data_IF_243130230464
#
_entry.id   IF_243130230464
#
_cell.length_a   1.000
_cell.length_b   1.000
_cell.length_c   1.000
_cell.angle_alpha   90.00
_cell.angle_beta   90.00
_cell.angle_gamma   90.00
#
_symmetry.space_group_name_H-M   'P 1'
#
loop_
_entity.id
_entity.type
_entity.pdbx_description
1 polymer ?
#
# COMPACT_ATOMS: atom_id res chain seq x y z
N UNK A 1 -20.99 -35.13 -24.99
CA UNK A 1 -20.63 -34.69 -23.32
C UNK A 1 -19.95 -33.06 -23.52
N UNK A 2 -20.67 -31.72 -23.33
CA UNK A 2 -19.80 -31.08 -23.44
C UNK A 2 -20.75 -30.17 -22.53
N UNK A 3 -20.00 -29.93 -21.17
CA UNK A 3 -20.20 -29.36 -20.20
C UNK A 3 -19.83 -27.73 -19.93
N UNK A 4 -20.57 -26.72 -19.64
CA UNK A 4 -20.82 -25.45 -19.86
C UNK A 4 -20.36 -25.05 -18.53
N UNK A 5 -19.65 -24.98 -18.30
CA UNK A 5 -19.34 -24.13 -16.61
C UNK A 5 -19.35 -22.44 -16.86
N UNK A 6 -20.76 -22.34 -16.01
CA UNK A 6 -20.82 -20.50 -15.56
C UNK A 6 -20.36 -20.62 -14.18
N UNK A 7 -19.13 -20.09 -14.08
CA UNK A 7 -18.72 -19.28 -12.91
C UNK A 7 -19.25 -18.17 -12.36
N UNK A 8 -20.49 -18.06 -12.02
CA UNK A 8 -20.51 -16.81 -10.69
C UNK A 8 -19.83 -15.99 -10.08
N UNK A 9 -19.25 -14.99 -10.30
CA UNK A 9 -18.69 -13.96 -9.26
C UNK A 9 -19.40 -13.68 -8.20
N UNK A 10 -18.95 -13.61 -6.89
CA UNK A 10 -19.24 -13.17 -5.90
C UNK A 10 -17.82 -12.34 -5.20
N UNK A 11 -17.97 -10.73 -5.41
CA UNK A 11 -17.09 -10.26 -4.69
C UNK A 11 -17.36 -9.94 -2.84
N UNK A 12 -16.62 -10.31 -2.06
CA UNK A 12 -16.64 -10.18 -0.86
C UNK A 12 -15.32 -9.31 -0.39
N UNK A 13 -15.34 -8.40 0.20
CA UNK A 13 -14.11 -7.68 0.77
C UNK A 13 -13.92 -7.81 2.03
N UNK A 14 -13.29 -8.86 2.20
CA UNK A 14 -12.01 -8.03 3.64
C UNK A 14 -11.02 -9.36 3.62
N UNK A 15 -9.82 -8.81 3.62
CA UNK A 15 -8.65 -9.58 4.41
C UNK A 15 -8.09 -10.65 4.21
N UNK A 16 -8.31 -11.24 3.11
CA UNK A 16 -7.70 -12.94 3.32
C UNK A 16 -7.02 -13.35 1.89
N UNK A 17 -5.45 -13.79 1.98
CA UNK A 17 -4.80 -13.77 0.81
C UNK A 17 -5.25 -14.63 0.18
N UNK A 18 -6.26 -15.31 -0.47
CA UNK A 18 -6.39 -16.27 -1.21
C UNK A 18 -5.20 -16.72 -2.47
N UNK A 19 -4.57 -17.60 -2.24
CA UNK A 19 -3.52 -17.91 -3.53
C UNK A 19 -4.52 -18.72 -4.06
N UNK A 20 -5.42 -18.60 -5.23
CA UNK A 20 -5.73 -19.58 -6.31
C UNK A 20 -5.63 -19.56 -7.71
N UNK A 21 -5.34 -20.65 -7.98
CA UNK A 21 -4.57 -20.76 -9.38
C UNK A 21 -5.56 -19.77 -10.23
N UNK A 22 -4.71 -18.77 -10.86
CA UNK A 22 -5.12 -17.90 -11.52
C UNK A 22 -4.65 -16.28 -10.69
N UNK A 23 -4.23 -16.29 -9.76
CA UNK A 23 -3.61 -15.11 -8.69
C UNK A 23 -2.42 -14.72 -8.52
N UNK A 24 -1.46 -14.41 -9.82
CA UNK A 24 -0.57 -13.50 -10.51
C UNK A 24 -0.79 -12.03 -10.33
N UNK A 25 -2.25 -11.95 -10.55
CA UNK A 25 -2.22 -10.29 -10.74
C UNK A 25 -2.38 -9.48 -9.76
N UNK A 26 -2.03 -9.76 -8.39
CA UNK A 26 -2.02 -8.64 -7.39
C UNK A 26 -0.98 -9.02 -6.17
N UNK A 27 0.92 -9.59 -7.04
CA UNK A 27 1.74 -9.57 -5.89
C UNK A 27 1.97 -8.45 -5.47
N UNK A 28 2.13 -7.54 -6.25
CA UNK A 28 2.93 -6.01 -6.38
C UNK A 28 2.05 -5.01 -6.55
N UNK A 29 2.08 -4.05 -5.54
CA UNK A 29 0.97 -2.91 -5.10
C UNK A 29 1.84 -2.24 -5.30
N UNK A 30 1.20 -0.79 -6.39
CA UNK A 30 1.60 0.50 -6.52
C UNK A 30 1.78 1.54 -5.46
N UNK A 31 3.07 2.19 -4.88
CA UNK A 31 3.23 2.91 -3.95
C UNK A 31 3.07 1.66 -2.58
N UNK A 32 3.62 0.64 -2.77
CA UNK A 32 4.10 -0.71 -1.69
C UNK A 32 5.42 -0.13 -1.70
N UNK A 33 5.68 -0.66 -0.46
CA UNK A 33 7.12 -0.64 0.05
C UNK A 33 8.02 -2.35 0.41
N UNK A 34 8.78 -2.73 -0.13
CA UNK A 34 9.31 -3.93 -0.25
C UNK A 34 10.77 -3.93 0.25
N UNK A 35 10.84 -5.20 0.32
CA UNK A 35 12.26 -5.23 1.41
C UNK A 35 13.23 -6.46 0.05
N UNK A 36 14.41 -6.06 -0.64
CA UNK A 36 14.76 -7.16 -1.68
C UNK A 36 15.33 -7.78 -0.93
N UNK A 37 15.25 -9.21 -1.07
CA UNK A 37 15.65 -10.87 -0.51
C UNK A 37 17.31 -11.04 -1.01
N UNK A 38 17.83 -10.26 -2.53
CA UNK A 38 18.70 -10.79 -2.83
C UNK A 38 19.70 -9.02 -3.21
N UNK A 39 20.57 -9.20 -4.47
CA UNK A 39 21.06 -8.35 -4.95
C UNK A 39 20.03 -8.03 -6.02
N UNK A 40 19.87 -6.48 -5.93
CA UNK A 40 18.87 -6.32 -7.02
C UNK A 40 19.37 -5.36 -7.98
N UNK A 41 19.51 -5.68 -9.13
CA UNK A 41 19.90 -5.01 -10.42
C UNK A 41 19.11 -4.38 -10.89
N UNK A 42 18.83 -2.72 -10.65
CA UNK A 42 18.02 -1.82 -11.40
C UNK A 42 18.71 -1.11 -13.10
N UNK A 43 17.59 -1.20 -13.66
CA UNK A 43 17.87 -0.69 -15.07
C UNK A 43 16.88 0.35 -15.53
N UNK A 44 17.58 0.56 -16.49
CA UNK A 44 17.51 1.82 -16.65
C UNK A 44 15.82 1.74 -17.33
N UNK A 45 15.62 0.36 -18.13
CA UNK A 45 14.21 0.51 -19.13
C UNK A 45 13.21 -0.70 -19.02
N UNK A 46 12.63 -0.99 -19.05
CA UNK A 46 11.37 -2.11 -18.47
C UNK A 46 12.02 -2.90 -19.35
N UNK A 47 13.16 -3.17 -20.59
CA UNK A 47 13.25 -4.35 -21.05
C UNK A 47 14.69 -5.17 -20.24
N UNK A 48 14.41 -6.18 -20.16
CA UNK A 48 15.68 -7.15 -19.80
C UNK A 48 17.23 -6.83 -20.11
N UNK A 49 17.30 -6.21 -20.82
CA UNK A 49 18.69 -6.08 -21.48
C UNK A 49 19.02 -4.27 -21.40
N UNK A 50 18.76 -3.68 -20.60
CA UNK A 50 18.96 -1.96 -20.97
C UNK A 50 20.42 -1.88 -19.84
N UNK A 51 20.50 -0.58 -19.98
CA UNK A 51 21.83 -0.26 -19.06
C UNK A 51 21.56 -0.05 -17.80
N UNK A 52 22.02 -0.73 -16.76
CA UNK A 52 22.61 -1.09 -15.22
C UNK A 52 22.55 0.44 -14.82
N UNK A 53 21.60 1.02 -14.07
CA UNK A 53 21.72 1.98 -13.53
C UNK A 53 22.89 2.00 -12.18
N UNK A 54 22.58 0.61 -11.25
CA UNK A 54 23.12 -0.22 -10.25
C UNK A 54 22.64 -1.10 -9.80
N UNK A 55 22.99 -2.16 -8.51
CA UNK A 55 22.54 -2.70 -7.70
C UNK A 55 22.31 -2.53 -6.22
N UNK A 56 21.40 -3.09 -6.00
CA UNK A 56 20.98 -2.69 -4.12
C UNK A 56 21.34 -4.17 -3.73
N UNK A 57 21.95 -3.82 -2.70
CA UNK A 57 22.36 -4.93 -1.73
C UNK A 57 20.73 -5.79 -0.79
N UNK A 58 20.95 -7.09 -0.83
CA UNK A 58 19.82 -7.53 0.28
C UNK A 58 19.29 -6.67 1.75
N UNK A 59 18.14 -7.00 2.23
CA UNK A 59 17.72 -6.16 3.28
C UNK A 59 17.51 -4.74 2.90
N UNK A 60 17.74 -3.65 1.42
CA UNK A 60 17.28 -2.83 1.48
C UNK A 60 16.11 -2.40 1.01
N UNK A 61 15.00 -1.35 0.75
CA UNK A 61 13.44 -1.23 1.19
C UNK A 61 14.08 -0.17 -0.27
N UNK A 62 12.42 -0.65 -0.93
CA UNK A 62 12.15 -0.07 -2.50
C UNK A 62 10.71 0.48 -2.22
N UNK A 63 10.44 1.21 -2.96
CA UNK A 63 9.05 1.60 -3.22
C UNK A 63 8.81 1.09 -4.55
N UNK A 64 7.85 0.89 -4.89
CA UNK A 64 7.10 0.25 -6.02
C UNK A 64 6.24 1.96 -6.78
N UNK A 65 6.59 2.24 -7.99
CA UNK A 65 6.17 3.10 -8.74
C UNK A 65 5.22 2.86 -9.61
N UNK A 66 5.45 1.49 -10.58
CA UNK A 66 4.65 1.37 -11.72
C UNK A 66 5.20 -0.42 -11.67
N UNK A 67 4.07 -1.27 -12.28
CA UNK A 67 3.61 -2.42 -12.28
C UNK A 67 3.31 -2.86 -14.03
N UNK A 68 4.64 -3.27 -14.51
CA UNK A 68 4.40 -4.13 -16.08
C UNK A 68 4.21 -5.35 -16.00
N UNK A 69 3.02 -5.97 -16.69
CA UNK A 69 3.40 -7.07 -16.82
C UNK A 69 3.77 -7.26 -18.19
N UNK A 70 5.09 -8.32 -18.50
CA UNK A 70 5.46 -9.02 -20.02
C UNK A 70 5.23 -9.60 -20.27
N UNK A 71 5.17 -10.79 -19.52
CA UNK A 71 4.12 -12.03 -20.05
C UNK A 71 3.56 -12.75 -18.60
N UNK A 72 3.05 -13.55 -18.82
CA UNK A 72 1.90 -14.87 -17.82
C UNK A 72 2.88 -14.85 -16.85
N UNK A 73 4.31 -14.96 -16.53
CA UNK A 73 5.13 -15.41 -15.68
C UNK A 73 6.19 -14.28 -15.03
N UNK A 74 5.99 -13.58 -15.85
CA UNK A 74 7.32 -12.25 -16.03
C UNK A 74 6.40 -10.96 -15.60
N UNK A 75 7.08 -10.33 -14.59
CA UNK A 75 6.55 -8.97 -14.17
C UNK A 75 7.56 -8.13 -13.78
N UNK A 76 7.75 -6.91 -14.59
CA UNK A 76 8.74 -5.71 -14.47
C UNK A 76 8.11 -4.44 -13.67
N UNK A 77 8.51 -4.21 -12.65
CA UNK A 77 8.34 -3.74 -11.21
C UNK A 77 9.37 -2.30 -12.21
N UNK A 78 9.12 -1.03 -11.92
CA UNK A 78 9.59 0.38 -11.51
C UNK A 78 9.43 0.71 -9.97
N UNK A 79 10.63 0.41 -9.39
CA UNK A 79 11.22 0.51 -8.24
C UNK A 79 12.26 2.12 -7.49
N UNK A 80 11.74 2.92 -6.69
CA UNK A 80 12.70 3.65 -6.35
C UNK A 80 13.43 3.29 -5.01
N UNK A 81 14.59 3.11 -4.85
CA UNK A 81 15.62 2.63 -4.18
C UNK A 81 15.09 3.95 -2.46
N UNK A 82 14.53 3.29 -1.56
CA UNK A 82 14.43 4.47 -0.15
C UNK A 82 15.82 4.54 0.84
N UNK A 83 16.63 3.43 0.83
CA UNK A 83 18.06 3.28 1.29
C UNK A 83 19.24 2.95 0.72
N UNK A 84 20.44 3.22 1.11
CA UNK A 84 21.76 3.21 0.43
C UNK A 84 22.25 3.61 -0.42
N UNK A 85 22.81 3.25 -0.90
CA UNK A 85 23.96 4.47 -2.27
C UNK A 85 23.48 4.95 -3.53
N UNK A 86 21.98 4.35 -3.50
CA UNK A 86 21.08 4.50 -4.92
C UNK A 86 19.72 5.25 -4.51
N UNK A 87 19.45 5.80 -3.13
CA UNK A 87 18.61 6.23 -2.14
C UNK A 87 18.06 7.47 -3.63
N UNK A 88 16.80 7.05 -3.53
CA UNK A 88 16.17 8.51 -4.68
C UNK A 88 16.16 8.44 -5.89
N UNK A 89 16.46 7.05 -6.49
CA UNK A 89 16.99 6.66 -7.56
C UNK A 89 15.67 5.43 -7.76
N UNK A 90 15.16 5.57 -9.18
CA UNK A 90 14.34 4.91 -9.57
C UNK A 90 15.03 4.06 -10.64
N UNK A 91 14.46 2.44 -10.95
CA UNK A 91 14.98 1.78 -11.78
C UNK A 91 14.10 0.42 -11.85
N UNK A 92 13.83 0.36 -13.31
CA UNK A 92 13.53 -1.38 -13.42
C UNK A 92 13.99 -2.38 -13.07
N UNK A 93 13.18 -3.45 -12.77
CA UNK A 93 13.29 -4.20 -12.01
C UNK A 93 12.92 -5.43 -12.31
N UNK A 94 13.15 -6.97 -12.43
CA UNK A 94 12.32 -8.18 -12.60
C UNK A 94 11.79 -8.68 -10.96
N UNK A 95 10.29 -9.11 -11.04
CA UNK A 95 9.66 -9.27 -9.82
C UNK A 95 10.25 -10.47 -8.99
N UNK A 96 10.90 -11.78 -10.33
CA UNK A 96 11.61 -13.17 -10.25
C UNK A 96 12.87 -12.68 -11.22
N UNK A 97 13.84 -13.81 -10.69
CA UNK A 97 14.69 -14.30 -10.78
C UNK A 97 15.07 -15.33 -11.61
N UNK A 98 16.16 -15.32 -12.54
CA UNK A 98 16.47 -16.54 -13.40
C UNK A 98 16.07 -17.26 -12.86
N UNK A 99 16.20 -18.41 -11.78
CA UNK A 99 15.56 -19.31 -11.45
C UNK A 99 13.88 -19.37 -10.81
N UNK A 100 13.31 -18.07 -11.45
CA UNK A 100 11.94 -18.00 -11.27
C UNK A 100 11.70 -18.27 -9.10
N UNK A 101 12.55 -17.67 -8.85
CA UNK A 101 12.51 -17.04 -7.12
C UNK A 101 12.22 -15.57 -6.84
N UNK A 102 11.03 -15.39 -5.80
CA UNK A 102 11.17 -13.78 -5.91
C UNK A 102 12.42 -12.94 -5.37
N UNK A 103 12.63 -11.90 -5.91
CA UNK A 103 13.57 -10.91 -5.71
C UNK A 103 13.39 -10.45 -4.77
N UNK A 104 12.23 -9.85 -4.43
CA UNK A 104 11.28 -9.03 -3.39
C UNK A 104 10.85 -9.75 -2.14
N UNK A 105 10.96 -9.27 -1.00
CA UNK A 105 9.92 -9.61 -0.42
C UNK A 105 8.22 -9.53 -0.42
N UNK A 106 7.19 -10.13 -0.50
CA UNK A 106 6.16 -10.48 -0.74
C UNK A 106 4.97 -9.96 -0.09
N UNK A 107 5.67 -9.18 1.40
CA UNK A 107 4.69 -8.53 2.71
C UNK A 107 5.32 -6.51 2.64
N UNK A 108 4.36 -6.08 2.07
CA UNK A 108 4.19 -4.87 2.34
C UNK A 108 4.74 -4.43 3.18
N UNK A 109 5.93 -3.48 3.49
CA UNK A 109 6.42 -2.84 4.87
C UNK A 109 5.75 -1.97 5.57
N UNK A 110 5.07 -0.93 4.56
CA UNK A 110 3.91 0.15 4.67
C UNK A 110 2.21 -0.15 5.40
N UNK A 111 2.10 -1.33 5.45
CA UNK A 111 0.75 -1.46 6.31
C UNK A 111 1.43 -1.84 7.21
N UNK A 112 2.22 -1.98 7.51
CA UNK A 112 2.37 -2.12 9.34
C UNK A 112 2.43 -0.89 9.80
N UNK A 113 3.35 0.05 9.14
CA UNK A 113 3.74 1.58 9.50
C UNK A 113 2.19 2.06 9.00
N UNK A 114 1.34 2.24 8.95
CA UNK A 114 0.29 2.25 8.78
C UNK A 114 -0.97 2.10 9.37
N UNK A 115 -0.89 0.72 9.94
CA UNK A 115 -1.46 0.25 11.48
C UNK A 115 -1.04 0.29 12.08
N UNK A 116 0.56 0.72 12.64
CA UNK A 116 1.02 1.80 13.68
C UNK A 116 0.54 2.89 13.56
N UNK A 117 0.49 3.54 12.95
CA UNK A 117 0.03 4.72 12.67
C UNK A 117 -1.35 5.30 13.10
N UNK A 118 -2.76 3.82 12.93
CA UNK A 118 -4.00 4.30 12.69
C UNK A 118 -3.68 4.20 14.35
N UNK A 119 -3.39 3.19 15.23
CA UNK A 119 -3.18 3.26 16.51
C UNK A 119 -2.63 4.29 17.79
N UNK A 120 -2.08 4.86 17.26
CA UNK A 120 -1.38 6.33 17.33
C UNK A 120 -2.08 7.38 17.28
N UNK A 121 -2.72 7.17 16.09
CA UNK A 121 -3.70 8.43 16.54
C UNK A 121 -4.62 8.80 17.76
N UNK A 122 -4.46 9.76 18.90
CA UNK A 122 -5.24 9.67 19.91
C UNK A 122 -6.68 9.69 19.12
N UNK A 123 -7.47 8.92 19.41
CA UNK A 123 -8.92 9.39 19.16
C UNK A 123 -9.46 10.90 19.77
N UNK A 124 -9.22 11.76 19.05
CA UNK A 124 -9.96 12.96 19.41
C UNK A 124 -11.76 12.71 19.50
N UNK A 125 -11.43 12.08 20.74
CA UNK A 125 -13.37 12.16 20.88
C UNK A 125 -13.71 13.27 21.07
N UNK A 126 -14.25 13.95 20.33
CA UNK A 126 -15.12 15.41 19.98
C UNK A 126 -16.17 15.07 21.31
N UNK A 127 -15.50 16.03 22.16
CA UNK A 127 -15.91 16.49 22.94
C UNK A 127 -16.89 17.46 22.70
N UNK A 128 -18.49 17.03 22.52
CA UNK A 128 -19.69 17.59 21.91
C UNK A 128 -19.88 18.42 23.43
N UNK A 129 -19.55 19.89 23.37
CA UNK A 129 -19.52 20.39 24.55
C UNK A 129 -21.09 20.52 25.01
N UNK A 130 -22.20 20.26 26.01
CA UNK A 130 -22.91 20.36 26.45
C UNK A 130 -23.46 21.49 25.98
N UNK A 131 -24.30 22.25 25.24
CA UNK A 131 -24.95 23.20 24.93
C UNK A 131 -25.66 23.75 25.81
N UNK A 132 -25.20 24.96 27.04
CA UNK A 132 -26.31 25.38 27.82
C UNK A 132 -27.05 26.11 27.72
N UNK A 133 -28.15 25.80 27.86
CA UNK A 133 -29.56 26.20 27.63
C UNK A 133 -29.60 27.89 28.34
N UNK A 134 -30.14 28.63 27.39
CA UNK A 134 -29.97 30.06 28.15
C UNK A 134 -31.03 30.47 29.07
N UNK A 135 -30.87 30.48 30.40
CA UNK A 135 -31.00 30.59 31.67
C UNK A 135 -32.74 32.16 31.12
N UNK A 136 -33.82 31.99 31.40
CA UNK A 136 -34.50 32.85 31.07
C UNK A 136 -34.64 34.02 32.12
N UNK A 137 -34.21 35.02 32.03
CA UNK A 137 -34.33 36.26 33.07
C UNK A 137 -36.12 36.37 33.28
N UNK A 138 -36.60 36.18 34.45
CA UNK A 138 -38.01 36.44 35.21
C UNK A 138 -38.01 37.98 35.18
N UNK A 139 -39.26 38.91 34.62
CA UNK A 139 -39.34 40.13 35.30
C UNK A 139 -40.11 40.38 36.34
N UNK A 140 -38.85 41.27 36.75
CA UNK A 140 -39.59 41.71 38.19
C UNK A 140 -40.25 43.49 37.73
N UNK A 141 -41.50 43.21 37.88
CA UNK A 141 -41.97 44.30 38.21
C UNK A 141 -42.36 44.82 39.29
N UNK A 142 -41.60 46.22 39.69
CA UNK A 142 -41.64 46.88 40.81
C UNK A 142 -43.33 47.68 41.38
N UNK A 143 -43.36 47.90 42.25
CA UNK A 143 -44.49 48.37 42.62
C UNK A 143 -45.39 50.16 42.78
N UNK A 144 -46.06 50.15 41.94
CA UNK A 144 -46.68 51.57 42.13
C UNK A 144 -46.89 52.41 43.01
N UNK A 145 -46.40 53.32 43.60
CA UNK A 145 -46.94 54.31 44.87
C UNK A 145 -47.81 55.14 44.13
N UNK A 146 -49.35 55.37 45.28
CA UNK A 146 -50.16 55.95 45.37
C UNK A 146 -50.53 57.72 44.23
#
# INVERSE_FOLDING_TARGET
MRCRTTSSLSLTSNGSRVTVSGATEKMWEVGGKYRALGKLQLEQDVTAFSKPIGSLKAGKLVLVEEVVQENITSMRLRVKAETGRLAGRSGWVSGLDSQAEFTLDLRNHLEFENLMRSCHSPSQSSSSSPTRDPVSEEPTRDPVPE
#
